data_IF_257536462401
#
_entry.id   IF_257536462401
#
_cell.length_a   1.000
_cell.length_b   1.000
_cell.length_c   1.000
_cell.angle_alpha   90.00
_cell.angle_beta   90.00
_cell.angle_gamma   90.00
#
_symmetry.space_group_name_H-M   'P 1'
#
loop_
_entity.id
_entity.type
_entity.pdbx_description
1 polymer ?
#
# COMPACT_ATOMS: atom_id res chain seq x y z
N UNK A 1 -25.71 21.37 15.91
CA UNK A 1 -25.98 20.42 15.40
C UNK A 1 -24.92 20.29 14.26
N UNK A 2 -25.17 18.96 13.58
CA UNK A 2 -24.68 18.41 12.65
C UNK A 2 -25.16 19.62 11.03
N UNK A 3 -24.61 19.47 10.15
CA UNK A 3 -24.79 20.31 8.82
C UNK A 3 -25.89 19.36 8.48
N UNK A 4 -27.02 19.96 7.63
CA UNK A 4 -28.18 18.96 7.05
C UNK A 4 -27.09 18.16 5.86
N UNK A 5 -25.98 18.97 5.24
CA UNK A 5 -25.29 18.07 4.03
C UNK A 5 -23.92 18.31 4.20
N UNK A 6 -23.01 17.20 3.69
CA UNK A 6 -21.92 17.99 3.38
C UNK A 6 -21.27 18.54 1.54
N UNK A 7 -20.57 19.12 1.60
CA UNK A 7 -20.00 19.71 0.37
C UNK A 7 -19.00 19.08 0.16
N UNK A 8 -18.28 18.49 -0.90
CA UNK A 8 -16.53 18.32 -1.26
C UNK A 8 -16.46 18.98 -2.61
N UNK A 9 -15.90 20.05 -2.21
CA UNK A 9 -15.46 20.98 -3.33
C UNK A 9 -14.04 20.25 -4.15
N UNK A 10 -13.95 19.75 -5.37
CA UNK A 10 -12.36 19.25 -5.78
C UNK A 10 -11.82 20.01 -6.49
N UNK A 11 -10.40 20.11 -6.96
CA UNK A 11 -9.39 21.20 -7.62
C UNK A 11 -9.81 21.17 -8.69
N UNK A 12 -10.52 20.52 -9.74
CA UNK A 12 -10.71 20.79 -10.75
C UNK A 12 -12.27 21.25 -11.23
N UNK A 13 -12.93 21.95 -10.03
CA UNK A 13 -13.82 22.77 -9.83
C UNK A 13 -15.14 22.02 -9.80
N UNK A 14 -15.15 20.65 -9.66
CA UNK A 14 -16.62 20.05 -9.18
C UNK A 14 -16.46 19.97 -8.14
N UNK A 15 -18.54 20.16 -7.64
CA UNK A 15 -18.70 20.03 -6.78
C UNK A 15 -19.73 18.74 -6.33
N UNK A 16 -19.61 18.21 -5.17
CA UNK A 16 -20.55 17.03 -4.81
C UNK A 16 -21.01 17.05 -3.23
N UNK A 17 -22.31 17.01 -3.24
CA UNK A 17 -23.63 16.94 -2.21
C UNK A 17 -23.78 15.86 -1.80
N UNK A 18 -23.94 15.43 -0.32
CA UNK A 18 -24.55 14.45 -0.03
C UNK A 18 -24.95 14.68 1.59
N UNK A 19 -26.16 14.03 1.60
CA UNK A 19 -26.32 13.85 3.60
C UNK A 19 -25.42 13.38 4.70
N UNK A 20 -24.63 12.33 3.97
CA UNK A 20 -23.33 11.65 4.78
C UNK A 20 -22.26 11.10 3.66
N UNK A 21 -20.75 11.21 4.09
CA UNK A 21 -19.92 10.87 3.14
C UNK A 21 -19.02 9.81 4.24
N UNK A 22 -18.67 8.82 3.45
CA UNK A 22 -17.44 7.85 3.76
C UNK A 22 -16.26 8.67 3.10
N UNK A 23 -15.43 8.88 4.11
CA UNK A 23 -13.78 8.81 3.30
C UNK A 23 -12.81 7.47 3.95
N UNK A 24 -12.64 7.25 2.91
CA UNK A 24 -11.76 5.74 2.71
C UNK A 24 -10.47 6.07 2.31
N UNK A 25 -9.99 7.38 2.20
CA UNK A 25 -8.74 7.68 2.16
C UNK A 25 -7.40 7.31 3.13
N UNK A 26 -6.02 7.27 2.57
CA UNK A 26 -5.06 7.02 3.75
C UNK A 26 -4.92 8.74 4.36
N UNK A 27 -4.64 8.53 5.63
CA UNK A 27 -4.38 9.65 6.51
C UNK A 27 -3.43 10.70 5.73
N UNK A 28 -2.51 10.14 5.07
CA UNK A 28 -1.69 10.66 4.28
C UNK A 28 -2.28 11.92 3.51
N UNK A 29 -3.44 11.44 3.04
CA UNK A 29 -4.15 12.21 1.69
C UNK A 29 -5.70 12.81 2.39
N UNK A 30 -5.70 12.29 3.38
CA UNK A 30 -6.30 13.45 4.46
C UNK A 30 -6.06 14.64 5.21
N UNK A 31 -4.72 14.68 5.07
CA UNK A 31 -3.92 15.88 5.50
C UNK A 31 -3.62 17.16 4.38
N UNK A 32 -4.08 16.63 3.20
CA UNK A 32 -3.79 17.72 2.24
C UNK A 32 -5.54 17.81 1.97
N UNK A 33 -6.23 17.72 2.77
CA UNK A 33 -7.88 18.14 2.28
C UNK A 33 -8.04 19.59 3.73
N UNK A 34 -8.75 20.35 2.74
CA UNK A 34 -9.05 22.01 3.64
C UNK A 34 -10.67 21.46 4.61
N UNK A 35 -10.54 20.98 5.55
CA UNK A 35 -11.74 21.13 6.03
C UNK A 35 -12.18 22.54 6.43
N UNK A 36 -13.67 21.92 6.62
CA UNK A 36 -14.38 23.48 7.03
C UNK A 36 -15.94 22.59 7.49
N UNK A 37 -16.39 23.10 9.08
CA UNK A 37 -15.34 23.26 10.30
C UNK A 37 -13.95 22.80 10.31
N UNK A 38 -12.89 22.90 10.51
CA UNK A 38 -11.72 22.58 11.15
C UNK A 38 -11.43 20.99 11.54
N UNK A 39 -11.27 19.92 11.56
CA UNK A 39 -11.12 18.64 12.24
C UNK A 39 -10.47 18.89 14.14
N UNK A 40 -11.24 18.27 14.87
CA UNK A 40 -10.59 18.57 16.14
C UNK A 40 -9.05 18.40 16.49
N UNK A 41 -8.46 18.92 17.10
CA UNK A 41 -6.82 18.68 17.37
C UNK A 41 -5.96 17.52 17.35
N UNK A 42 -7.29 16.76 18.07
CA UNK A 42 -7.09 15.60 18.50
C UNK A 42 -6.88 14.29 17.51
N UNK A 43 -7.76 14.25 16.92
CA UNK A 43 -8.30 13.93 15.53
C UNK A 43 -6.87 14.63 14.46
N UNK A 44 -6.83 15.76 14.30
CA UNK A 44 -5.65 16.09 13.50
C UNK A 44 -4.33 14.99 14.28
N UNK A 45 -3.84 15.27 15.66
CA UNK A 45 -3.05 14.59 15.76
C UNK A 45 -3.03 12.90 15.58
N UNK A 46 -3.66 12.61 15.83
CA UNK A 46 -4.23 11.17 15.38
C UNK A 46 -4.36 10.48 13.97
N UNK A 47 -4.39 11.63 12.67
CA UNK A 47 -4.11 11.61 11.47
C UNK A 47 -2.42 11.57 11.20
N UNK A 48 -2.15 12.55 11.81
CA UNK A 48 -0.63 12.63 11.71
C UNK A 48 0.45 12.12 12.44
N UNK A 49 0.02 11.12 13.52
CA UNK A 49 0.99 9.63 13.78
C UNK A 49 0.61 8.30 13.52
N UNK A 50 -0.13 7.94 12.73
CA UNK A 50 -0.36 7.08 11.71
C UNK A 50 1.32 7.18 10.43
N UNK A 51 1.99 6.00 10.38
CA UNK A 51 2.32 5.39 9.85
C UNK A 51 2.14 4.61 8.42
N UNK A 52 2.65 4.39 7.59
CA UNK A 52 2.68 3.83 6.39
C UNK A 52 3.93 3.05 6.47
N UNK A 53 4.30 1.85 5.83
CA UNK A 53 5.39 1.07 5.34
C UNK A 53 5.75 1.71 4.06
N UNK A 54 7.38 1.77 3.55
CA UNK A 54 7.94 1.73 2.17
C UNK A 54 7.42 0.17 1.51
N UNK A 55 7.09 0.81 0.56
CA UNK A 55 6.85 -0.69 -0.16
C UNK A 55 7.11 -0.61 -1.64
N UNK A 56 7.62 -1.64 -2.38
CA UNK A 56 8.33 -1.44 -3.35
C UNK A 56 8.03 -3.37 -4.23
N UNK A 57 7.39 -2.93 -5.12
CA UNK A 57 7.39 -4.35 -5.64
C UNK A 57 7.61 -4.39 -7.38
N UNK A 58 8.99 -5.40 -7.34
CA UNK A 58 9.18 -5.12 -9.10
C UNK A 58 9.02 -6.76 -9.63
N UNK A 59 8.06 -6.53 -10.33
CA UNK A 59 7.69 -7.86 -11.33
C UNK A 59 8.71 -7.80 -12.03
N UNK A 60 9.26 -9.45 -12.18
CA UNK A 60 10.20 -9.45 -13.13
C UNK A 60 8.70 -10.58 -14.31
N UNK A 61 8.76 -10.12 -15.45
CA UNK A 61 8.22 -11.27 -16.83
C UNK A 61 9.28 -12.14 -17.41
N UNK A 62 8.94 -12.83 -17.07
CA UNK A 62 9.58 -14.42 -18.20
C UNK A 62 9.07 -15.03 -18.71
N UNK A 63 9.56 -15.32 -20.15
CA UNK A 63 9.56 -15.86 -21.29
C UNK A 63 9.13 -17.02 -20.74
N UNK A 64 9.74 -17.91 -20.15
CA UNK A 64 9.37 -19.47 -19.28
C UNK A 64 8.95 -19.17 -17.60
N UNK A 65 8.71 -20.06 -17.35
CA UNK A 65 9.34 -20.64 -15.20
C UNK A 65 10.34 -21.17 -15.25
N UNK A 66 11.41 -20.39 -14.92
CA UNK A 66 12.26 -21.31 -14.57
C UNK A 66 12.46 -21.71 -13.13
N UNK A 67 11.58 -21.66 -12.57
CA UNK A 67 11.14 -22.35 -11.23
C UNK A 67 10.33 -23.78 -11.18
N UNK A 68 10.88 -24.45 -10.76
CA UNK A 68 9.92 -25.68 -10.40
C UNK A 68 8.73 -25.43 -9.87
N UNK A 69 9.25 -25.35 -8.69
CA UNK A 69 8.07 -25.42 -7.52
C UNK A 69 7.09 -24.27 -7.74
N UNK A 70 5.99 -24.78 -7.92
CA UNK A 70 4.74 -23.14 -7.92
C UNK A 70 4.29 -22.31 -6.63
N UNK A 71 4.51 -23.27 -5.45
CA UNK A 71 4.40 -22.92 -4.21
C UNK A 71 5.92 -22.12 -3.50
N UNK A 72 6.96 -22.10 -4.12
CA UNK A 72 7.78 -21.61 -3.55
C UNK A 72 8.08 -20.08 -3.31
N UNK A 73 8.16 -19.60 -1.93
CA UNK A 73 8.74 -18.53 -1.76
C UNK A 73 10.31 -18.30 -1.80
N UNK A 74 11.19 -17.26 -1.41
CA UNK A 74 12.57 -17.39 -1.17
C UNK A 74 12.46 -15.85 -0.33
N UNK A 75 13.16 -15.78 0.69
CA UNK A 75 13.92 -14.38 1.29
C UNK A 75 15.52 -14.55 1.31
N UNK A 76 15.92 -13.55 1.16
CA UNK A 76 17.09 -13.31 1.18
C UNK A 76 17.27 -11.81 2.08
N UNK A 77 19.12 -11.67 2.27
CA UNK A 77 19.88 -10.70 2.77
C UNK A 77 19.73 -9.48 2.27
N UNK A 78 19.77 -9.69 1.04
CA UNK A 78 20.08 -8.30 -0.16
C UNK A 78 18.54 -7.75 -0.30
N UNK A 79 18.87 -6.07 -0.66
CA UNK A 79 17.96 -5.43 -1.14
C UNK A 79 16.70 -6.08 -1.68
N UNK A 80 17.00 -6.84 -2.59
CA UNK A 80 15.70 -8.23 -3.33
C UNK A 80 15.28 -8.32 -2.18
N UNK A 81 14.59 -8.62 -1.08
CA UNK A 81 14.63 -9.45 -0.02
C UNK A 81 13.36 -10.31 -0.12
N UNK A 82 12.24 -10.34 -0.65
CA UNK A 82 11.32 -11.47 -0.90
C UNK A 82 10.72 -11.96 -2.38
N UNK A 83 10.90 -13.31 -2.29
CA UNK A 83 10.45 -13.33 -4.22
C UNK A 83 9.18 -14.48 -3.77
N UNK A 84 8.41 -14.16 -4.56
CA UNK A 84 7.30 -15.40 -4.91
C UNK A 84 6.51 -15.42 -6.37
N UNK A 85 5.38 -16.52 -6.69
CA UNK A 85 5.57 -16.51 -7.64
C UNK A 85 4.22 -15.79 -8.07
N UNK A 86 4.27 -14.59 -8.76
CA UNK A 86 3.02 -13.50 -9.62
C UNK A 86 2.00 -14.11 -10.33
N UNK A 87 1.91 -15.67 -10.86
CA UNK A 87 1.26 -16.42 -12.01
C UNK A 87 0.86 -17.13 -11.25
N UNK A 88 1.03 -17.66 -10.12
CA UNK A 88 0.45 -18.94 -9.58
C UNK A 88 -1.17 -19.54 -10.01
N UNK A 89 -1.03 -20.69 -10.27
CA UNK A 89 -2.76 -21.49 -10.71
C UNK A 89 -2.94 -20.05 -12.38
N UNK A 90 -2.05 -19.48 -13.17
CA UNK A 90 -2.41 -19.16 -14.30
C UNK A 90 -1.91 -20.18 -15.72
N UNK A 91 -2.52 -20.20 -16.55
CA UNK A 91 -2.09 -21.46 -18.10
C UNK A 91 -0.73 -20.81 -18.45
N UNK A 92 -0.26 -21.39 -18.90
CA UNK A 92 0.84 -21.35 -20.28
C UNK A 92 2.07 -21.21 -19.15
N UNK A 93 3.31 -21.47 -19.92
CA UNK A 93 4.55 -21.49 -19.73
C UNK A 93 5.44 -20.28 -19.43
N UNK A 94 4.90 -19.09 -19.38
CA UNK A 94 5.33 -17.61 -19.05
C UNK A 94 4.52 -17.32 -17.51
N UNK A 95 5.98 -16.62 -16.95
CA UNK A 95 5.60 -16.37 -15.35
C UNK A 95 6.23 -15.17 -15.20
N UNK A 96 5.32 -14.50 -14.12
CA UNK A 96 6.20 -13.48 -13.58
C UNK A 96 6.45 -14.09 -11.92
N UNK A 97 7.57 -13.67 -11.96
CA UNK A 97 8.04 -13.95 -10.30
C UNK A 97 8.68 -12.42 -9.74
N UNK A 98 7.32 -12.16 -8.51
CA UNK A 98 7.28 -10.61 -7.97
C UNK A 98 8.55 -10.89 -7.01
N UNK A 99 9.65 -9.59 -7.10
CA UNK A 99 10.42 -9.26 -6.09
C UNK A 99 9.73 -8.17 -5.28
N UNK A 100 9.81 -8.52 -3.90
CA UNK A 100 9.17 -7.61 -2.90
C UNK A 100 9.84 -6.84 -1.88
N UNK A 101 10.12 -5.78 -1.66
CA UNK A 101 10.86 -5.29 -0.57
C UNK A 101 10.12 -3.84 0.10
N UNK A 102 10.81 -4.19 1.42
CA UNK A 102 10.04 -3.07 2.49
C UNK A 102 11.20 -2.23 2.81
N UNK A 103 10.39 -0.92 3.40
CA UNK A 103 11.56 -0.21 4.10
C UNK A 103 12.55 -0.19 3.42
N UNK A 104 13.82 0.51 4.32
CA UNK A 104 15.13 0.61 3.22
C UNK A 104 15.71 -0.06 1.92
N UNK A 105 15.26 -1.55 2.33
CA UNK A 105 15.39 -2.06 0.69
C UNK A 105 14.59 -1.99 -0.26
N UNK A 106 13.36 -1.62 0.04
CA UNK A 106 12.43 -1.20 -1.11
C UNK A 106 13.48 0.09 -1.62
N UNK A 107 13.38 1.38 -0.62
CA UNK A 107 14.28 2.68 -0.97
C UNK A 107 15.65 2.04 -1.85
N UNK A 108 16.35 1.29 -1.40
CA UNK A 108 17.13 1.16 -2.13
C UNK A 108 17.24 1.11 -3.38
N UNK A 109 16.20 -0.25 -3.74
CA UNK A 109 15.87 -0.90 -5.28
C UNK A 109 15.13 0.39 -6.15
N UNK A 110 14.41 1.14 -5.27
CA UNK A 110 13.79 2.06 -5.77
C UNK A 110 14.68 3.36 -6.31
N UNK A 111 15.56 3.41 -5.90
CA UNK A 111 16.63 4.99 -6.16
C UNK A 111 17.08 4.97 -7.34
N UNK A 112 17.47 3.33 -7.85
CA UNK A 112 18.95 2.84 -8.73
C UNK A 112 17.77 2.75 -10.41
N UNK A 113 18.91 2.84 -10.98
CA UNK A 113 18.30 2.81 -12.24
C UNK A 113 17.93 1.44 -12.65
N UNK A 114 17.09 1.14 -13.67
CA UNK A 114 16.71 -0.36 -14.49
C UNK A 114 17.44 -1.17 -14.32
N UNK A 115 18.42 -1.17 -14.65
CA UNK A 115 19.45 -1.94 -15.44
C UNK A 115 20.42 -2.69 -13.75
N UNK A 116 20.70 -1.25 -13.25
CA UNK A 116 21.33 -2.01 -11.26
C UNK A 116 20.50 -2.66 -10.84
N UNK A 117 19.32 -2.20 -10.81
CA UNK A 117 18.02 -3.10 -10.04
C UNK A 117 17.91 -4.05 -10.48
N UNK A 118 17.64 -4.17 -12.23
CA UNK A 118 17.89 -5.19 -12.55
C UNK A 118 19.15 -6.69 -11.91
N UNK A 119 19.64 -6.08 -11.86
CA UNK A 119 21.25 -6.75 -11.96
C UNK A 119 21.31 -7.21 -10.34
N UNK A 120 21.10 -6.17 -9.14
CA UNK A 120 20.50 -6.63 -7.66
C UNK A 120 19.57 -7.87 -7.93
N UNK A 121 18.64 -7.41 -8.59
CA UNK A 121 17.52 -8.37 -8.21
C UNK A 121 18.24 -10.10 -8.61
N UNK A 122 18.83 -9.99 -10.55
CA UNK A 122 19.30 -10.88 -10.76
C UNK A 122 20.72 -11.55 -9.83
N UNK A 123 21.43 -10.91 -9.39
CA UNK A 123 22.69 -11.50 -8.17
C UNK A 123 21.59 -12.54 -6.92
N UNK A 124 20.89 -11.81 -6.40
CA UNK A 124 19.30 -12.51 -5.06
C UNK A 124 19.16 -13.69 -5.85
N UNK A 125 18.36 -14.09 -6.93
CA UNK A 125 18.15 -15.13 -7.96
C UNK A 125 19.14 -16.27 -7.73
N UNK A 126 20.49 -15.71 -7.53
CA UNK A 126 21.51 -17.07 -8.44
C UNK A 126 21.78 -18.24 -7.52
N UNK A 127 22.04 -17.93 -6.13
CA UNK A 127 21.78 -18.80 -5.54
C UNK A 127 21.48 -19.80 -5.61
N UNK A 128 20.11 -19.66 -6.32
CA UNK A 128 18.80 -20.40 -5.90
C UNK A 128 18.51 -21.26 -7.33
N UNK A 129 18.85 -20.60 -8.60
CA UNK A 129 18.50 -20.67 -9.64
C UNK A 129 19.34 -20.16 -10.71
N UNK A 130 20.64 -20.12 -10.39
CA UNK A 130 21.92 -19.57 -11.52
C UNK A 130 21.62 -19.16 -12.32
N UNK A 131 22.14 -18.70 -13.50
CA UNK A 131 21.88 -17.97 -14.28
C UNK A 131 20.60 -17.70 -14.98
N UNK A 132 19.39 -17.30 -14.35
CA UNK A 132 18.15 -16.76 -14.92
C UNK A 132 17.95 -15.42 -16.06
N UNK A 133 18.87 -14.54 -16.31
CA UNK A 133 18.63 -13.84 -17.28
C UNK A 133 17.97 -14.10 -18.53
N UNK A 134 18.50 -15.25 -19.21
CA UNK A 134 17.81 -15.86 -20.18
C UNK A 134 16.68 -15.31 -20.49
N UNK A 135 15.69 -16.03 -19.12
CA UNK A 135 14.19 -16.35 -19.24
C UNK A 135 13.51 -14.97 -18.95
N UNK A 136 14.28 -13.70 -18.51
CA UNK A 136 13.87 -12.13 -18.40
C UNK A 136 13.16 -11.50 -19.76
N UNK A 137 12.63 -11.70 -19.80
CA UNK A 137 11.36 -10.62 -20.66
C UNK A 137 11.77 -9.17 -20.73
N UNK A 138 11.25 -8.60 -19.27
CA UNK A 138 11.37 -7.07 -18.55
C UNK A 138 10.93 -7.29 -17.26
N UNK A 139 11.31 -6.23 -16.66
CA UNK A 139 11.44 -5.75 -15.13
C UNK A 139 10.53 -4.37 -15.25
N UNK A 140 9.38 -4.65 -14.66
CA UNK A 140 8.63 -3.20 -14.15
C UNK A 140 8.86 -2.59 -12.16
N UNK A 141 8.79 -1.88 -12.00
CA UNK A 141 8.68 -1.17 -10.97
C UNK A 141 7.38 -0.51 -10.21
N UNK A 142 6.91 -0.72 -9.42
CA UNK A 142 6.28 -0.14 -8.47
C UNK A 142 6.18 0.13 -7.18
N UNK A 143 6.63 1.51 -6.50
CA UNK A 143 7.29 1.92 -5.21
C UNK A 143 6.49 2.94 -4.82
N UNK A 144 5.47 2.38 -4.00
CA UNK A 144 4.19 3.31 -3.10
C UNK A 144 4.97 4.34 -2.40
N UNK A 145 6.24 4.66 -1.85
CA UNK A 145 6.56 5.51 -0.86
C UNK A 145 7.06 6.96 -1.87
N UNK A 146 6.82 6.70 -3.47
CA UNK A 146 5.99 7.97 -3.98
C UNK A 146 4.93 8.53 -4.83
N UNK A 147 4.30 7.69 -4.64
CA UNK A 147 2.92 8.10 -4.78
C UNK A 147 2.28 9.00 -4.24
N UNK A 148 1.50 9.92 -4.94
CA UNK A 148 1.19 11.10 -3.76
C UNK A 148 0.23 11.23 -3.31
N UNK A 149 -0.83 9.84 -3.56
CA UNK A 149 -2.09 9.75 -2.62
C UNK A 149 -2.02 8.63 -1.64
N UNK A 150 -1.11 7.81 -1.68
CA UNK A 150 -0.91 6.25 -0.75
C UNK A 150 0.53 6.94 0.21
N UNK A 151 1.63 7.50 -0.70
CA UNK A 151 2.79 7.89 0.19
C UNK A 151 3.59 6.38 0.80
N UNK A 152 2.90 5.39 0.30
CA UNK A 152 3.43 4.22 1.26
C UNK A 152 2.26 2.93 1.42
N UNK A 153 2.63 1.62 1.70
CA UNK A 153 1.95 0.65 1.82
C UNK A 153 2.06 -0.47 2.85
N UNK A 154 1.83 -0.94 4.24
CA UNK A 154 0.15 -0.50 4.68
C UNK A 154 0.39 -0.28 5.56
N UNK A 155 -0.33 0.48 6.70
CA UNK A 155 -0.32 1.67 7.70
C UNK A 155 0.19 0.68 8.61
N UNK A 156 0.80 1.42 9.58
CA UNK A 156 0.87 0.41 10.63
C UNK A 156 0.90 1.55 12.14
N UNK A 157 0.28 0.91 13.19
CA UNK A 157 0.70 1.63 14.67
C UNK A 157 2.07 1.81 14.90
N UNK A 158 2.46 2.37 15.31
CA UNK A 158 3.74 2.55 16.43
C UNK A 158 3.58 1.83 17.68
N UNK A 159 4.59 1.44 18.68
CA UNK A 159 4.08 0.85 19.73
C UNK A 159 3.33 1.71 20.70
N UNK A 160 2.48 0.64 21.50
CA UNK A 160 1.45 1.62 22.22
C UNK A 160 0.05 2.34 21.51
N UNK A 161 0.12 2.76 20.21
CA UNK A 161 -0.81 3.74 18.99
C UNK A 161 -1.68 3.20 19.13
N UNK A 162 -1.66 1.88 18.79
CA UNK A 162 -2.99 1.21 18.71
C UNK A 162 -4.33 1.52 19.37
N UNK A 163 -4.23 1.58 20.36
CA UNK A 163 -5.45 1.56 21.11
C UNK A 163 -5.65 3.27 21.25
N UNK A 164 -5.00 3.88 21.47
CA UNK A 164 -4.93 5.84 21.56
C UNK A 164 -5.01 6.34 20.23
N UNK A 165 -4.62 5.60 19.34
CA UNK A 165 -5.07 6.74 17.65
C UNK A 165 -5.90 5.67 16.98
N UNK A 166 -6.63 4.98 16.72
CA UNK A 166 -7.37 3.98 16.00
C UNK A 166 -8.56 4.35 16.23
N UNK A 167 -9.02 4.28 17.59
CA UNK A 167 -10.64 4.86 17.97
C UNK A 167 -10.95 6.37 17.36
N UNK A 168 -9.77 6.79 17.74
CA UNK A 168 -9.71 8.06 17.51
C UNK A 168 -10.06 8.57 15.41
N UNK A 169 -9.16 7.95 15.49
CA UNK A 169 -9.03 7.78 13.56
C UNK A 169 -10.51 7.46 13.07
N UNK A 170 -11.24 6.71 13.88
CA UNK A 170 -12.49 5.71 14.04
C UNK A 170 -13.86 6.72 13.89
N UNK A 171 -13.60 7.61 14.75
CA UNK A 171 -14.64 8.56 15.13
C UNK A 171 -15.20 9.21 13.95
N UNK A 172 -16.59 9.59 13.81
CA UNK A 172 -17.02 10.11 12.70
C UNK A 172 -16.59 11.50 12.61
N UNK A 173 -16.68 12.63 12.02
CA UNK A 173 -16.74 13.98 11.84
C UNK A 173 -17.98 14.44 11.89
N UNK A 174 -18.84 15.39 12.00
CA UNK A 174 -20.25 15.63 11.49
C UNK A 174 -21.02 14.69 10.91
N UNK A 175 -21.09 15.11 9.89
CA UNK A 175 -21.96 13.67 8.82
C UNK A 175 -20.17 12.76 8.11
N UNK A 176 -19.48 12.99 8.53
CA UNK A 176 -18.04 12.55 7.97
C UNK A 176 -17.58 11.39 8.70
N UNK A 177 -17.86 9.56 8.09
CA UNK A 177 -17.27 8.79 8.49
C UNK A 177 -16.34 8.42 8.00
N UNK A 178 -15.16 7.40 8.43
CA UNK A 178 -14.18 7.14 8.07
C UNK A 178 -14.11 5.49 8.19
N UNK A 179 -13.11 5.09 7.19
CA UNK A 179 -13.19 3.53 6.10
C UNK A 179 -11.56 3.30 5.63
N UNK A 180 -11.43 2.30 5.80
CA UNK A 180 -10.10 1.73 5.24
C UNK A 180 -9.26 0.74 5.80
N UNK A 181 -8.56 0.12 5.62
CA UNK A 181 -7.20 -0.92 5.90
C UNK A 181 -6.60 -0.46 7.46
N UNK A 182 -6.26 1.12 7.23
CA UNK A 182 -5.86 1.78 7.99
C UNK A 182 -6.89 1.98 9.65
N UNK A 183 -7.98 1.54 9.15
CA UNK A 183 -8.95 1.95 10.66
C UNK A 183 -9.32 0.10 10.94
N UNK A 184 -8.82 -0.80 10.60
CA UNK A 184 -9.41 -2.07 10.47
C UNK A 184 -8.40 -2.78 11.61
N UNK A 185 -9.14 -3.63 12.20
CA UNK A 185 -8.57 -5.11 13.38
C UNK A 185 -7.76 -5.50 12.20
N UNK A 186 -7.47 -5.94 10.79
CA UNK A 186 -7.01 -6.47 10.51
C UNK A 186 -6.31 -5.88 9.68
N UNK A 187 -5.17 -4.85 9.84
CA UNK A 187 -4.75 -3.60 8.61
C UNK A 187 -4.00 -3.85 7.68
N UNK A 188 -4.09 -3.88 6.52
CA UNK A 188 -2.85 -3.94 5.39
C UNK A 188 -3.54 -5.74 4.83
N UNK A 189 -4.86 -5.29 4.73
CA UNK A 189 -5.94 -6.49 4.37
C UNK A 189 -7.10 -6.05 3.71
N UNK A 190 -7.11 -6.69 2.22
CA UNK A 190 -8.40 -6.29 1.97
C UNK A 190 -9.95 -6.56 2.99
N UNK A 191 -10.32 -7.80 3.58
CA UNK A 191 -10.98 -8.28 4.24
C UNK A 191 -11.10 -6.93 5.69
N UNK A 192 -10.06 -6.80 6.22
CA UNK A 192 -10.31 -5.49 6.94
C UNK A 192 -10.42 -4.37 5.92
N UNK A 193 -10.23 -3.59 5.27
CA UNK A 193 -10.86 -2.83 4.83
C UNK A 193 -12.35 -3.15 4.54
N UNK A 194 -12.77 -3.69 3.84
CA UNK A 194 -14.37 -4.37 3.94
C UNK A 194 -14.95 -3.60 5.32
N UNK A 195 -14.47 -4.94 5.79
CA UNK A 195 -15.12 -4.69 7.31
C UNK A 195 -15.43 -3.43 7.58
N UNK A 196 -14.12 -3.00 7.68
CA UNK A 196 -14.41 -1.23 7.68
C UNK A 196 -15.33 -0.47 7.63
N UNK A 197 -15.41 -0.21 6.17
CA UNK A 197 -16.38 -0.01 5.29
C UNK A 197 -17.86 -0.44 5.78
N UNK A 198 -18.09 -1.61 6.18
CA UNK A 198 -19.80 -1.67 6.96
C UNK A 198 -19.82 -1.40 7.95
N UNK A 199 -18.51 -0.99 8.76
CA UNK A 199 -19.08 -0.68 10.31
C UNK A 199 -18.76 1.39 10.57
N UNK A 200 -18.81 1.57 8.70
CA UNK A 200 -19.10 3.13 9.16
C UNK A 200 -20.40 3.15 8.42
N UNK A 201 -21.02 2.24 7.71
CA UNK A 201 -22.57 2.34 7.56
C UNK A 201 -23.58 1.92 8.27
N UNK A 202 -23.00 1.42 9.66
CA UNK A 202 -23.99 1.01 10.48
C UNK A 202 -24.02 1.97 11.65
#
# INVERSE_FOLDING_TARGET
TAPKKVVIKCSNGSTFEADKIICSIPTFAIKQIQWNPILPTQKIDAIHSLQYARIGKFPIVCTERFWKDENFDMVTDTPAHYFYHGTKNQPGSQGVLMCYAIGEKADSLASVHKNQREEIILNALKPAFGNVKPFIKNSLMYYWGTDPFSYGAYAFYGKDKWFEVMPTLKQAFMNTHFAGEHLADWQGFMEGALQSGLDAVS
#
